data_IF_857294162862
#
_entry.id   IF_857294162862
#
_cell.length_a   1.000
_cell.length_b   1.000
_cell.length_c   1.000
_cell.angle_alpha   90.00
_cell.angle_beta   90.00
_cell.angle_gamma   90.00
#
_symmetry.space_group_name_H-M   'P 1'
#
loop_
_entity.id
_entity.type
_entity.pdbx_description
1 polymer ?
#
# COMPACT_ATOMS: atom_id res chain seq x y z
N UNK A 1 44.69 -15.58 -17.07
CA UNK A 1 43.35 -14.67 -17.51
C UNK A 1 42.23 -15.28 -16.75
N UNK A 2 41.41 -16.81 -16.11
CA UNK A 2 41.18 -17.54 -15.80
C UNK A 2 40.77 -16.88 -14.36
N UNK A 3 41.65 -16.21 -13.83
CA UNK A 3 41.37 -15.67 -12.31
C UNK A 3 40.64 -14.51 -12.05
N UNK A 4 41.00 -13.84 -13.25
CA UNK A 4 40.15 -12.34 -13.62
C UNK A 4 38.91 -12.54 -14.03
N UNK A 5 38.76 -13.14 -14.89
CA UNK A 5 37.23 -13.53 -15.36
C UNK A 5 36.32 -14.27 -14.34
N UNK A 6 36.78 -14.77 -13.17
CA UNK A 6 36.21 -15.50 -12.40
C UNK A 6 35.51 -14.57 -11.18
N UNK A 7 36.99 -14.15 -10.80
CA UNK A 7 36.29 -12.72 -10.12
C UNK A 7 35.59 -11.71 -10.49
N UNK A 8 35.50 -11.27 -12.60
CA UNK A 8 34.59 -10.20 -12.77
C UNK A 8 33.09 -10.74 -12.80
N UNK A 9 32.85 -12.30 -13.04
CA UNK A 9 31.83 -12.90 -13.08
C UNK A 9 30.87 -12.80 -11.42
N UNK A 10 31.92 -13.27 -10.56
CA UNK A 10 31.51 -13.34 -9.04
C UNK A 10 31.07 -11.93 -8.68
N UNK A 11 31.68 -10.67 -9.10
CA UNK A 11 31.30 -9.39 -8.72
C UNK A 11 30.06 -8.79 -9.76
N UNK A 12 30.09 -9.35 -10.70
CA UNK A 12 28.81 -9.14 -11.33
C UNK A 12 27.56 -9.82 -10.69
N UNK A 13 27.58 -10.91 -10.28
CA UNK A 13 26.71 -11.70 -9.72
C UNK A 13 26.32 -10.99 -8.49
N UNK A 14 27.35 -11.01 -7.37
CA UNK A 14 26.71 -10.15 -6.30
C UNK A 14 26.25 -8.52 -7.03
N UNK A 15 26.51 -7.77 -8.16
CA UNK A 15 25.78 -6.39 -8.43
C UNK A 15 24.05 -6.90 -8.33
N UNK A 16 24.13 -8.26 -9.16
CA UNK A 16 22.55 -7.93 -9.64
C UNK A 16 22.19 -8.81 -8.43
N UNK A 17 22.50 -9.93 -7.93
CA UNK A 17 21.66 -10.55 -6.39
C UNK A 17 21.87 -9.25 -5.48
N UNK A 18 22.55 -8.27 -5.37
CA UNK A 18 21.96 -7.27 -4.22
C UNK A 18 20.83 -6.48 -5.13
N UNK A 19 21.17 -6.05 -6.67
CA UNK A 19 19.53 -5.27 -6.72
C UNK A 19 18.57 -6.00 -6.47
N UNK A 20 18.54 -7.53 -6.75
CA UNK A 20 17.39 -8.06 -6.97
C UNK A 20 17.09 -8.44 -5.00
N UNK A 21 17.86 -8.49 -4.37
CA UNK A 21 17.28 -8.39 -2.96
C UNK A 21 16.65 -6.92 -2.66
N UNK A 22 16.94 -6.08 -3.03
CA UNK A 22 16.45 -4.89 -2.85
C UNK A 22 15.42 -4.44 -3.58
N UNK A 23 14.96 -5.25 -4.76
CA UNK A 23 13.94 -4.83 -5.54
C UNK A 23 12.54 -6.03 -4.38
N UNK A 24 13.18 -6.85 -4.01
CA UNK A 24 12.43 -8.14 -3.51
C UNK A 24 11.80 -7.51 -2.12
N UNK A 25 12.87 -6.70 -1.33
CA UNK A 25 12.79 -6.50 0.09
C UNK A 25 11.73 -5.05 -0.24
N UNK A 26 11.35 -4.40 -1.26
CA UNK A 26 10.57 -3.10 -1.78
C UNK A 26 9.27 -3.81 -1.91
N UNK A 27 9.46 -4.56 -2.68
CA UNK A 27 7.79 -5.28 -2.99
C UNK A 27 7.14 -6.09 -2.01
N UNK A 28 7.99 -6.83 -0.81
CA UNK A 28 7.50 -7.33 0.48
C UNK A 28 7.10 -6.38 1.01
N UNK A 29 7.65 -4.76 0.99
CA UNK A 29 7.30 -4.04 2.20
C UNK A 29 5.97 -3.76 1.83
N UNK A 30 5.97 -3.40 0.03
CA UNK A 30 4.59 -2.55 -0.34
C UNK A 30 3.56 -3.50 0.11
N UNK A 31 3.90 -5.14 -0.27
CA UNK A 31 2.70 -5.81 -0.06
C UNK A 31 2.31 -5.85 1.53
N UNK A 32 3.05 -5.94 2.59
CA UNK A 32 2.48 -5.54 3.65
C UNK A 32 1.79 -4.83 4.41
N UNK A 33 1.91 -3.35 3.63
CA UNK A 33 1.21 -2.21 3.44
C UNK A 33 -0.04 -2.00 2.91
N UNK A 34 -0.01 -3.12 1.89
CA UNK A 34 -1.38 -2.85 1.02
C UNK A 34 -2.40 -3.88 2.01
N UNK A 35 -1.97 -4.83 2.07
CA UNK A 35 -2.87 -6.03 2.26
C UNK A 35 -2.74 -6.67 3.45
N UNK A 36 -3.98 -6.87 4.67
CA UNK A 36 -4.03 -7.39 6.00
C UNK A 36 -3.55 -8.71 6.20
N UNK A 37 -2.81 -8.97 7.40
CA UNK A 37 -1.16 -10.26 7.60
C UNK A 37 -2.29 -11.28 6.97
N UNK A 38 -3.02 -11.76 7.83
CA UNK A 38 -3.87 -13.52 7.17
C UNK A 38 -3.73 -12.61 5.55
N UNK A 39 -4.41 -11.94 4.90
CA UNK A 39 -4.23 -12.40 3.40
C UNK A 39 -2.99 -12.65 2.56
N UNK A 40 -1.75 -11.93 2.95
CA UNK A 40 -0.71 -11.66 2.43
C UNK A 40 0.03 -12.72 3.21
N UNK A 41 -0.19 -13.99 4.17
CA UNK A 41 0.14 -15.23 4.77
C UNK A 41 -0.93 -16.13 3.83
N UNK A 42 -1.50 -15.91 2.91
CA UNK A 42 -2.63 -16.79 2.76
C UNK A 42 -1.82 -16.80 1.19
N UNK A 43 -1.90 -15.98 0.76
CA UNK A 43 -1.61 -15.04 -0.98
C UNK A 43 -0.08 -15.80 -0.80
N UNK A 44 1.10 -15.61 0.12
CA UNK A 44 2.32 -16.46 -0.10
C UNK A 44 2.16 -17.74 -0.05
N UNK A 45 1.43 -18.61 0.49
CA UNK A 45 1.05 -20.10 0.51
C UNK A 45 -0.09 -20.10 -0.97
N UNK A 46 0.13 -20.09 -1.87
CA UNK A 46 -1.09 -20.45 -2.60
C UNK A 46 -2.44 -20.92 -2.20
N UNK A 47 -3.13 -20.10 -1.08
CA UNK A 47 -4.17 -20.33 -0.17
C UNK A 47 -5.16 -19.63 0.08
N UNK A 48 -4.96 -18.62 -0.51
CA UNK A 48 -5.87 -17.32 -1.11
C UNK A 48 -7.48 -17.67 -1.15
N UNK A 49 -8.34 -17.28 -0.44
CA UNK A 49 -9.54 -17.29 -0.85
C UNK A 49 -10.60 -16.41 -1.00
N UNK A 50 -11.36 -16.78 -1.72
CA UNK A 50 -12.33 -15.90 -2.79
C UNK A 50 -13.30 -14.76 -1.64
N UNK A 51 -13.57 -15.09 -0.84
CA UNK A 51 -14.36 -15.24 0.44
C UNK A 51 -14.02 -14.95 2.05
N UNK A 52 -14.18 -14.37 2.75
CA UNK A 52 -14.17 -14.47 3.83
C UNK A 52 -15.28 -13.88 5.15
N UNK A 53 -15.95 -14.85 5.69
CA UNK A 53 -17.07 -14.42 6.74
C UNK A 53 -16.25 -13.89 8.28
N UNK A 54 -16.87 -12.99 8.69
CA UNK A 54 -16.56 -12.07 9.81
C UNK A 54 -17.71 -11.65 10.36
N UNK A 55 -17.73 -12.73 11.98
CA UNK A 55 -19.20 -12.23 12.34
C UNK A 55 -18.95 -10.96 13.24
N UNK A 56 -18.27 -10.20 13.45
CA UNK A 56 -17.78 -9.21 14.33
C UNK A 56 -17.14 -7.88 13.59
N UNK A 57 -17.68 -7.27 12.72
CA UNK A 57 -16.76 -6.37 11.96
C UNK A 57 -17.80 -4.56 12.32
N UNK A 58 -16.81 -3.49 12.55
CA UNK A 58 -17.28 -2.45 12.35
C UNK A 58 -16.92 -1.57 11.25
N UNK A 59 -17.60 -1.02 10.59
CA UNK A 59 -17.27 -0.05 9.52
C UNK A 59 -17.02 1.30 9.61
N UNK A 60 -15.88 2.27 9.34
CA UNK A 60 -16.52 3.66 9.63
C UNK A 60 -16.36 4.07 8.36
N UNK A 61 -17.62 5.21 7.97
CA UNK A 61 -17.69 5.82 6.86
C UNK A 61 -17.41 7.49 6.77
N UNK A 62 -16.96 8.02 6.25
CA UNK A 62 -16.59 9.75 6.33
C UNK A 62 -16.55 9.79 5.19
N UNK A 63 -17.24 11.44 4.82
CA UNK A 63 -17.76 12.22 4.01
C UNK A 63 -17.62 13.37 4.06
N UNK A 64 -17.32 14.31 2.75
CA UNK A 64 -16.93 15.68 3.08
C UNK A 64 -18.15 16.88 2.47
N UNK A 65 -19.00 16.84 3.72
CA UNK A 65 -19.95 17.79 3.31
C UNK A 65 -19.93 18.74 2.37
N UNK A 66 -19.96 18.92 1.31
CA UNK A 66 -20.36 19.94 0.03
C UNK A 66 -18.78 19.99 -0.97
N UNK A 67 -18.57 18.88 -0.71
CA UNK A 67 -16.89 18.70 -1.36
C UNK A 67 -17.70 18.79 -3.14
N UNK A 68 -18.23 18.75 -3.45
CA UNK A 68 -18.62 18.56 -4.73
C UNK A 68 -19.07 19.82 -5.23
N UNK A 69 -19.69 20.96 -4.62
CA UNK A 69 -19.91 21.98 -4.99
C UNK A 69 -18.43 23.07 -4.83
N UNK A 70 -17.73 22.85 -4.22
CA UNK A 70 -16.75 23.49 -3.61
C UNK A 70 -15.37 22.90 -4.81
N UNK A 71 -15.27 21.37 -4.49
CA UNK A 71 -14.55 21.38 -6.16
C UNK A 71 -14.65 21.65 -7.42
N UNK A 72 -15.97 21.82 -7.91
CA UNK A 72 -16.33 22.88 -9.01
C UNK A 72 -15.52 23.83 -9.30
N UNK A 73 -15.42 24.68 -8.23
CA UNK A 73 -14.90 25.98 -8.61
C UNK A 73 -13.45 25.74 -7.83
N UNK A 74 -12.48 24.73 -7.95
CA UNK A 74 -11.25 24.66 -7.80
C UNK A 74 -10.38 24.08 -8.48
N UNK A 75 -8.84 24.32 -8.79
CA UNK A 75 -8.46 23.79 -9.28
C UNK A 75 -8.29 22.10 -9.29
N UNK A 76 -7.80 21.43 -10.11
CA UNK A 76 -7.76 19.57 -9.86
C UNK A 76 -6.71 20.03 -8.77
N UNK A 77 -5.20 20.15 -9.43
CA UNK A 77 -4.35 19.63 -8.31
C UNK A 77 -4.87 20.06 -7.24
N UNK A 78 -4.85 21.38 -6.63
CA UNK A 78 -5.28 21.89 -5.61
C UNK A 78 -6.12 20.62 -4.28
N UNK A 79 -7.92 20.35 -5.21
CA UNK A 79 -8.56 19.20 -4.89
C UNK A 79 -7.75 18.50 -4.62
N UNK A 80 -7.01 17.63 -5.34
CA UNK A 80 -6.26 16.64 -5.15
C UNK A 80 -4.94 16.28 -3.73
N UNK A 81 -4.65 17.86 -3.95
CA UNK A 81 -3.56 18.05 -2.85
C UNK A 81 -4.09 18.10 -1.73
N UNK A 82 -5.56 18.87 -1.16
CA UNK A 82 -6.28 19.02 0.22
C UNK A 82 -6.68 17.37 0.39
N UNK A 83 -7.27 16.56 -0.43
CA UNK A 83 -7.93 15.12 -0.17
C UNK A 83 -6.44 14.46 0.23
N UNK A 84 -5.20 14.79 -0.63
CA UNK A 84 -3.96 13.99 -0.05
C UNK A 84 -3.42 13.96 1.51
N UNK A 85 -3.97 15.35 1.97
CA UNK A 85 -3.29 15.84 2.84
C UNK A 85 -4.38 15.47 4.74
N UNK A 86 -5.82 15.28 3.79
CA UNK A 86 -6.59 14.92 4.85
C UNK A 86 -6.52 14.04 4.76
N UNK A 87 -6.39 12.61 4.11
CA UNK A 87 -6.19 11.55 3.87
C UNK A 87 -5.15 10.75 4.54
N UNK A 88 -4.06 11.29 4.05
CA UNK A 88 -2.53 10.95 4.79
C UNK A 88 -2.63 11.16 6.59
N UNK A 89 -3.53 11.89 6.97
CA UNK A 89 -3.86 12.60 8.20
C UNK A 89 -4.89 10.87 8.61
N UNK A 90 -5.26 10.98 8.02
CA UNK A 90 -6.55 9.62 8.40
C UNK A 90 -6.19 8.15 8.46
N UNK A 91 -4.80 7.96 7.40
CA UNK A 91 -4.36 6.82 7.13
C UNK A 91 -3.40 6.63 8.99
N UNK A 92 -2.42 7.48 9.03
CA UNK A 92 -1.79 7.71 10.39
C UNK A 92 -2.51 7.49 11.83
N UNK A 93 -3.96 8.08 11.44
CA UNK A 93 -4.91 7.95 12.79
C UNK A 93 -5.36 6.58 12.45
N UNK A 94 -5.47 5.27 11.65
CA UNK A 94 -6.11 4.55 11.37
C UNK A 94 -4.99 3.34 12.00
N UNK A 95 -3.60 3.54 11.41
CA UNK A 95 -2.77 2.73 11.84
C UNK A 95 -2.51 2.82 13.03
N UNK A 96 -2.44 3.65 13.80
CA UNK A 96 -2.24 4.62 15.31
C UNK A 96 -3.59 3.64 16.39
N UNK A 97 -4.38 3.55 15.30
CA UNK A 97 -5.88 2.77 16.03
C UNK A 97 -5.95 1.39 15.76
N UNK A 98 -5.25 0.58 14.97
CA UNK A 98 -5.44 -0.61 14.41
C UNK A 98 -6.52 -0.87 13.51
N UNK A 99 -7.13 0.53 13.14
CA UNK A 99 -8.04 0.31 11.74
C UNK A 99 -7.40 -0.21 10.41
N UNK A 100 -8.06 -0.75 9.73
CA UNK A 100 -7.84 -1.15 8.26
C UNK A 100 -8.42 -0.50 7.23
N UNK A 101 -8.02 0.63 6.33
CA UNK A 101 -7.81 1.36 5.87
C UNK A 101 -8.75 0.30 4.24
N UNK A 102 -10.04 0.34 4.10
CA UNK A 102 -10.31 -0.28 3.36
C UNK A 102 -10.18 0.54 1.61
N UNK A 103 -10.75 1.60 1.73
CA UNK A 103 -10.78 2.36 0.61
C UNK A 103 -11.33 3.92 0.59
N UNK A 104 -10.74 4.92 -0.29
CA UNK A 104 -11.72 5.62 -0.70
C UNK A 104 -12.28 5.74 -2.15
N UNK A 105 -13.67 6.29 -2.19
CA UNK A 105 -15.00 6.99 -3.12
C UNK A 105 -14.36 8.13 -3.15
N UNK A 106 -13.95 8.70 -4.53
CA UNK A 106 -14.15 10.46 -3.79
C UNK A 106 -13.27 11.04 -3.11
N UNK A 107 -14.23 10.93 -2.76
CA UNK A 107 -14.21 12.37 -0.98
C UNK A 107 -14.51 11.53 0.23
N UNK A 108 -15.70 10.34 -0.20
CA UNK A 108 -15.35 9.10 0.89
C UNK A 108 -14.57 8.82 1.50
N UNK A 109 -14.15 8.29 3.07
CA UNK A 109 -13.29 7.50 3.49
C UNK A 109 -13.68 6.51 4.07
N UNK A 110 -13.14 5.21 3.82
CA UNK A 110 -14.10 4.06 4.29
C UNK A 110 -12.44 2.81 5.33
N UNK A 111 -12.90 2.68 6.70
CA UNK A 111 -12.29 2.03 7.23
C UNK A 111 -12.53 1.12 8.27
#
# INVERSE_FOLDING_TARGET
>A
VSAYCKEYIDRLTFYVNEHAKTTESRATQLLNDMLPKQVLEEFQQDKLKLAYLHENVTFLFADICGFTSWAKGVDACEVVTMLQKLFAKFDKDSTKFGLYKLCTIGDAYVA
#
